data_IF_135869772711
#
_entry.id   IF_135869772711
#
_cell.length_a   1.000
_cell.length_b   1.000
_cell.length_c   1.000
_cell.angle_alpha   90.00
_cell.angle_beta   90.00
_cell.angle_gamma   90.00
#
_symmetry.space_group_name_H-M   'P 1'
#
loop_
_entity.id
_entity.type
_entity.pdbx_description
1 polymer ?
#
# COMPACT_ATOMS: atom_id res chain seq x y z
N UNK A 1 11.80 40.72 -15.93
CA UNK A 1 11.14 40.64 -15.09
C UNK A 1 11.90 39.54 -13.90
N UNK A 2 12.67 39.37 -12.60
CA UNK A 2 12.56 38.47 -11.86
C UNK A 2 11.57 38.42 -10.21
N UNK A 3 10.97 37.03 -9.90
CA UNK A 3 10.41 37.18 -8.98
C UNK A 3 10.96 36.08 -7.89
N UNK A 4 11.15 36.50 -6.63
CA UNK A 4 11.83 35.63 -5.81
C UNK A 4 10.70 35.48 -4.57
N UNK A 5 11.04 33.95 -4.50
CA UNK A 5 9.95 32.60 -3.37
C UNK A 5 10.53 33.68 -2.03
N UNK A 6 10.12 34.28 -1.33
CA UNK A 6 10.77 34.64 -0.02
C UNK A 6 10.13 33.56 1.13
N UNK A 7 9.12 32.46 0.86
CA UNK A 7 8.99 31.72 2.22
C UNK A 7 8.43 30.71 1.45
N UNK A 8 8.11 29.75 1.59
CA UNK A 8 7.24 28.12 1.30
C UNK A 8 7.10 27.29 2.17
N UNK A 9 5.55 26.81 2.57
CA UNK A 9 5.49 25.59 3.38
C UNK A 9 4.15 24.85 2.43
N UNK A 10 5.33 23.72 2.49
CA UNK A 10 4.81 22.84 1.64
C UNK A 10 3.53 22.03 2.72
N UNK A 11 2.67 21.19 2.21
CA UNK A 11 1.69 20.37 2.50
C UNK A 11 2.18 19.08 1.82
N UNK A 12 1.59 17.77 2.48
CA UNK A 12 1.75 16.85 1.34
C UNK A 12 1.49 15.34 2.14
N UNK A 13 0.79 14.49 1.11
CA UNK A 13 0.21 13.13 1.92
C UNK A 13 0.74 12.17 0.93
N UNK A 14 1.16 11.11 1.74
CA UNK A 14 2.32 9.88 1.30
C UNK A 14 0.70 8.81 0.49
N UNK A 15 1.34 8.23 -0.75
CA UNK A 15 0.12 7.33 -1.13
C UNK A 15 1.55 5.84 -1.25
N UNK A 16 0.93 4.77 -1.34
CA UNK A 16 1.45 3.25 -1.82
C UNK A 16 1.76 4.02 -3.25
N UNK A 17 2.80 2.75 -3.55
CA UNK A 17 3.67 3.17 -4.48
C UNK A 17 2.94 1.68 -5.33
N UNK A 18 2.05 1.75 -5.43
CA UNK A 18 1.08 0.69 -6.32
C UNK A 18 1.11 1.35 -7.90
N UNK A 19 0.54 -0.11 -8.63
CA UNK A 19 0.77 0.30 -10.37
C UNK A 19 -0.35 1.26 -10.81
N UNK A 20 -1.66 1.34 -10.06
CA UNK A 20 -2.53 1.82 -10.57
C UNK A 20 -3.69 2.50 -9.24
N UNK A 21 -3.12 3.86 -8.75
CA UNK A 21 -3.26 4.98 -7.34
C UNK A 21 -4.81 4.56 -7.34
N UNK A 22 -5.70 4.43 -7.74
CA UNK A 22 -6.89 4.45 -7.95
C UNK A 22 -7.38 3.08 -7.72
N UNK A 23 -6.77 2.51 -7.73
CA UNK A 23 -6.94 1.17 -8.12
C UNK A 23 -7.34 0.38 -6.32
N UNK A 24 -8.38 -0.43 -6.39
CA UNK A 24 -8.78 -0.77 -4.73
C UNK A 24 -8.18 -2.79 -4.82
N UNK A 25 -8.29 -2.71 -3.60
CA UNK A 25 -7.55 -4.46 -3.43
C UNK A 25 -8.89 -5.38 -3.91
N UNK A 26 -8.31 -6.32 -4.65
CA UNK A 26 -9.24 -7.09 -5.71
C UNK A 26 -9.97 -8.21 -4.39
N UNK A 27 -9.53 -7.99 -3.11
CA UNK A 27 -10.32 -9.15 -1.82
C UNK A 27 -11.37 -8.43 -1.05
N UNK A 28 -11.17 -7.64 -0.58
CA UNK A 28 -11.76 -6.81 0.54
C UNK A 28 -12.62 -4.90 -0.44
N UNK A 29 -12.20 -4.76 -1.27
CA UNK A 29 -12.38 -3.75 -2.40
C UNK A 29 -12.53 -2.74 -1.83
N UNK A 30 -11.54 -2.09 -0.64
CA UNK A 30 -11.35 -1.08 -0.26
C UNK A 30 -9.85 -0.23 -0.90
N UNK A 31 -9.64 0.98 -0.87
CA UNK A 31 -8.36 1.73 -1.39
C UNK A 31 -7.48 0.85 -0.60
N UNK A 32 -6.09 1.13 -1.21
CA UNK A 32 -4.86 0.14 -0.52
C UNK A 32 -3.95 1.77 0.35
N UNK A 33 -4.71 3.03 0.51
CA UNK A 33 -4.11 3.81 1.29
C UNK A 33 -5.02 3.66 2.83
N UNK A 34 -6.40 3.05 2.99
CA UNK A 34 -6.94 2.72 3.48
C UNK A 34 -6.46 1.45 4.52
N UNK A 35 -7.56 1.01 4.83
CA UNK A 35 -7.73 -0.42 5.61
C UNK A 35 -8.70 -1.44 5.20
N UNK A 36 -8.02 -2.82 5.12
CA UNK A 36 -9.08 -3.96 5.03
C UNK A 36 -9.75 -3.95 6.15
N UNK A 37 -11.30 -4.22 5.83
CA UNK A 37 -11.98 -4.91 6.92
C UNK A 37 -11.59 -4.98 8.47
N UNK A 38 -9.98 -5.90 8.30
CA UNK A 38 -9.84 -5.77 9.53
C UNK A 38 -8.88 -5.07 10.67
N UNK A 39 -8.66 -4.31 9.89
CA UNK A 39 -7.49 -3.53 10.53
C UNK A 39 -8.72 -2.07 10.74
N UNK A 40 -7.79 -1.56 11.34
CA UNK A 40 -7.97 -0.28 12.64
C UNK A 40 -7.19 1.19 11.56
N UNK A 41 -5.73 0.94 11.99
CA UNK A 41 -4.49 2.19 11.35
C UNK A 41 -4.48 1.14 10.01
N UNK A 42 -4.10 2.76 8.98
CA UNK A 42 -2.94 2.14 7.72
C UNK A 42 -2.01 1.98 7.72
N UNK A 43 -1.38 2.05 6.51
CA UNK A 43 0.36 1.98 6.73
C UNK A 43 1.01 0.72 7.12
N UNK A 44 2.21 1.05 8.33
CA UNK A 44 1.92 -0.27 8.84
C UNK A 44 1.55 -1.58 9.23
N UNK A 45 0.58 -1.58 9.57
CA UNK A 45 -0.65 -1.87 10.01
C UNK A 45 -1.33 -2.68 9.09
N UNK A 46 -1.42 -2.55 8.15
CA UNK A 46 -2.14 -2.98 7.07
C UNK A 46 -1.28 -2.70 5.53
N UNK A 47 0.06 -3.40 5.51
CA UNK A 47 0.97 -3.37 4.73
C UNK A 47 0.30 -3.91 3.06
N UNK A 48 1.13 -3.63 2.22
CA UNK A 48 1.02 -4.29 0.83
C UNK A 48 1.45 -5.55 0.49
N UNK A 49 0.49 -6.36 -0.03
CA UNK A 49 1.54 -7.43 -0.70
C UNK A 49 1.24 -7.36 -1.85
N UNK A 50 2.70 -7.86 -2.66
CA UNK A 50 2.39 -7.93 -4.07
C UNK A 50 3.05 -9.34 -4.91
N UNK A 51 2.11 -10.14 -5.40
CA UNK A 51 2.49 -10.96 -6.15
C UNK A 51 3.97 -11.36 -7.25
N UNK A 52 4.46 -11.96 -7.88
CA UNK A 52 4.98 -11.89 -8.88
C UNK A 52 4.06 -11.75 -10.05
N UNK A 53 3.06 -12.12 -10.36
CA UNK A 53 2.07 -12.00 -11.25
C UNK A 53 1.36 -10.48 -11.33
N UNK A 54 2.21 -9.60 -10.57
CA UNK A 54 1.96 -8.29 -10.51
C UNK A 54 0.74 -7.59 -9.70
N UNK A 55 -0.22 -8.45 -9.09
CA UNK A 55 -1.12 -8.03 -8.82
C UNK A 55 -1.12 -7.62 -7.19
N UNK A 56 -1.54 -6.80 -6.42
CA UNK A 56 -1.33 -6.14 -5.26
C UNK A 56 -2.84 -6.35 -3.98
N UNK A 57 -2.28 -6.81 -3.37
CA UNK A 57 -3.70 -7.07 -2.01
C UNK A 57 -2.78 -6.11 -1.03
N UNK A 58 -4.21 -5.78 -0.02
CA UNK A 58 -3.55 -5.81 1.47
C UNK A 58 -3.10 -7.61 1.87
N UNK A 59 -2.06 -7.45 2.86
CA UNK A 59 -1.01 -8.08 3.30
C UNK A 59 -2.09 -9.16 3.96
N UNK A 60 -3.56 -8.73 4.88
CA UNK A 60 -3.64 -9.56 5.48
C UNK A 60 -4.96 -10.39 5.06
N UNK A 61 -5.50 -9.64 3.69
CA UNK A 61 -6.39 -10.03 2.75
C UNK A 61 -5.86 -11.08 1.82
N UNK A 62 -4.57 -11.10 0.99
CA UNK A 62 -3.95 -12.05 0.68
C UNK A 62 -3.68 -13.12 1.65
N UNK A 63 -2.98 -13.31 2.76
CA UNK A 63 -2.86 -13.98 3.49
C UNK A 63 -4.28 -14.56 3.86
N UNK A 64 -5.06 -14.32 4.54
CA UNK A 64 -6.47 -14.73 4.68
C UNK A 64 -6.94 -16.02 3.55
N UNK A 65 -6.92 -15.42 2.15
CA UNK A 65 -7.41 -15.71 1.17
C UNK A 65 -6.44 -17.46 0.62
N UNK A 66 -4.93 -17.46 1.04
CA UNK A 66 -4.58 -18.47 1.06
C UNK A 66 -4.61 -19.28 2.16
N UNK A 67 -4.89 -18.93 3.06
CA UNK A 67 -4.99 -20.18 4.09
C UNK A 67 -6.01 -20.72 4.04
N UNK A 68 -7.22 -19.90 3.77
CA UNK A 68 -8.91 -20.81 3.17
C UNK A 68 -8.90 -21.82 1.93
N UNK A 69 -7.87 -20.85 1.50
CA UNK A 69 -7.95 -22.30 0.22
C UNK A 69 -7.08 -23.38 0.25
N UNK A 70 -7.27 -24.33 -0.45
CA UNK A 70 -6.50 -25.48 -0.93
C UNK A 70 -4.79 -25.38 -1.40
N UNK A 71 -5.17 -24.57 -2.87
CA UNK A 71 -4.23 -23.74 -3.90
C UNK A 71 -3.63 -23.16 -3.53
N UNK A 72 -2.78 -22.31 -3.34
CA UNK A 72 -2.16 -21.09 -3.25
C UNK A 72 -2.41 -20.25 -4.52
N UNK A 73 -3.48 -19.57 -5.31
CA UNK A 73 -3.42 -19.20 -6.34
C UNK A 73 -4.01 -17.14 -5.98
N UNK A 74 -3.60 -16.94 -6.95
CA UNK A 74 -3.56 -15.01 -6.75
C UNK A 74 -4.99 -15.01 -7.10
N UNK A 75 -5.81 -13.96 -6.33
CA UNK A 75 -7.26 -13.80 -6.74
C UNK A 75 -8.24 -13.77 -8.37
N UNK A 76 -7.08 -12.81 -8.75
CA UNK A 76 -7.56 -12.02 -9.95
C UNK A 76 -7.10 -13.36 -11.45
N UNK A 77 -6.15 -13.08 -11.37
CA UNK A 77 -5.49 -14.45 -12.64
C UNK A 77 -5.32 -15.74 -12.36
N UNK A 78 -5.68 -16.37 -10.85
CA UNK A 78 -5.01 -17.61 -11.15
C UNK A 78 -4.33 -18.69 -11.21
N UNK A 79 -2.59 -17.21 -11.24
CA UNK A 79 -1.75 -18.09 -11.16
C UNK A 79 -1.02 -18.73 -9.62
N UNK A 80 0.05 -19.55 -9.20
CA UNK A 80 0.45 -19.61 -8.39
C UNK A 80 1.06 -18.29 -7.63
N UNK A 81 0.45 -18.23 -6.25
CA UNK A 81 1.00 -16.99 -5.58
C UNK A 81 2.24 -16.97 -4.93
N UNK A 82 3.32 -16.23 -5.54
CA UNK A 82 4.66 -16.08 -5.41
C UNK A 82 4.76 -14.88 -4.92
N UNK A 83 4.77 -14.10 -3.54
CA UNK A 83 5.31 -13.33 -3.21
C UNK A 83 6.56 -12.37 -3.64
N UNK A 84 6.80 -11.29 -4.06
CA UNK A 84 8.11 -10.20 -4.06
C UNK A 84 8.25 -10.20 -2.72
N UNK A 85 8.97 -10.50 -2.05
CA UNK A 85 9.60 -9.67 -0.90
C UNK A 85 10.70 -8.54 -1.19
N UNK A 86 9.27 -7.30 -0.71
CA UNK A 86 10.34 -6.19 -0.76
C UNK A 86 11.50 -5.83 -0.23
N UNK A 87 12.88 -6.36 -0.85
CA UNK A 87 14.44 -5.68 -0.27
C UNK A 87 14.48 -4.76 -0.88
N UNK A 88 12.95 -3.88 -0.27
CA UNK A 88 14.00 -2.21 -0.38
C UNK A 88 13.96 -1.43 0.47
N UNK A 89 15.18 -0.71 0.77
CA UNK A 89 15.56 0.32 1.70
C UNK A 89 14.40 0.69 2.30
N UNK A 90 13.96 0.99 3.79
CA UNK A 90 12.62 1.64 3.73
C UNK A 90 13.15 3.19 3.55
N UNK A 91 12.29 4.06 3.27
CA UNK A 91 12.49 5.12 3.18
C UNK A 91 12.67 5.97 4.50
N UNK A 92 13.82 6.80 4.34
CA UNK A 92 14.05 7.32 5.97
C UNK A 92 13.00 7.98 6.54
N UNK A 93 12.34 7.66 7.66
CA UNK A 93 11.32 8.30 8.21
C UNK A 93 11.45 9.79 8.07
N UNK A 94 10.42 10.29 7.33
CA UNK A 94 10.19 11.92 7.18
C UNK A 94 9.66 12.44 8.41
N UNK A 95 10.60 13.19 9.16
CA UNK A 95 10.32 13.83 10.26
C UNK A 95 8.35 14.04 10.27
N UNK A 96 7.89 14.04 11.29
CA UNK A 96 6.80 14.23 11.51
C UNK A 96 6.42 15.59 11.79
N UNK A 97 5.77 16.12 10.94
CA UNK A 97 5.43 17.58 10.83
C UNK A 97 4.52 17.39 12.23
N UNK A 98 5.35 18.81 12.36
CA UNK A 98 5.40 19.42 13.91
C UNK A 98 3.52 20.14 13.95
N UNK A 99 3.12 19.13 14.77
CA UNK A 99 1.47 19.53 15.09
C UNK A 99 1.24 21.03 14.69
N UNK A 100 0.09 21.52 13.43
CA UNK A 100 0.18 22.92 13.81
C UNK A 100 -0.88 22.95 15.10
N UNK A 101 -0.42 24.65 15.54
CA UNK A 101 -1.09 24.72 16.69
C UNK A 101 -2.65 25.12 16.24
#
# INVERSE_FOLDING_TARGET
MKVHIQKWHPVGYWHWNVRDPDDVCGICQNYFDGVCGACKDPGDACPLAVGECTHEFHLHCIMKWLSEKHEPMCPLCKRPWLEVSSTAPAPARSPASPGVP
#
